data_IF_807944068357
#
_entry.id   IF_807944068357
#
_cell.length_a   1.000
_cell.length_b   1.000
_cell.length_c   1.000
_cell.angle_alpha   90.00
_cell.angle_beta   90.00
_cell.angle_gamma   90.00
#
_symmetry.space_group_name_H-M   'P 1'
#
loop_
_entity.id
_entity.type
_entity.pdbx_description
1 polymer ?
#
# COMPACT_ATOMS: atom_id res chain seq x y z
N UNK A 1 18.22 7.42 3.16
CA UNK A 1 17.03 7.70 2.84
C UNK A 1 16.64 7.80 0.86
N UNK A 2 14.96 7.48 0.92
CA UNK A 2 14.58 7.31 -0.40
C UNK A 2 14.70 8.35 -1.14
N UNK A 3 15.87 9.00 -2.04
CA UNK A 3 16.57 9.85 -2.28
C UNK A 3 15.46 10.34 -3.73
N UNK A 4 15.24 9.29 -4.51
CA UNK A 4 14.56 8.88 -5.79
C UNK A 4 13.38 9.15 -6.07
N UNK A 5 12.51 9.42 -4.87
CA UNK A 5 11.35 9.77 -4.67
C UNK A 5 11.05 11.78 -5.39
N UNK A 6 12.20 12.11 -5.24
CA UNK A 6 12.44 13.42 -5.50
C UNK A 6 12.39 14.06 -7.72
N UNK A 7 12.64 12.35 -7.78
CA UNK A 7 12.39 12.27 -9.54
C UNK A 7 10.62 12.42 -9.72
N UNK A 8 10.10 12.82 -9.11
CA UNK A 8 8.63 13.05 -9.31
C UNK A 8 8.20 13.85 -8.72
N UNK A 9 9.18 15.09 -8.36
CA UNK A 9 8.60 16.45 -8.11
C UNK A 9 8.47 17.14 -9.02
N UNK A 10 7.59 17.37 -9.20
CA UNK A 10 6.34 18.17 -9.99
C UNK A 10 6.83 20.01 -9.89
N UNK A 11 7.02 20.48 -8.66
CA UNK A 11 7.90 21.40 -8.57
C UNK A 11 8.93 21.72 -9.63
N UNK A 12 9.84 20.80 -9.77
CA UNK A 12 11.15 20.86 -10.35
C UNK A 12 11.39 20.19 -11.58
N UNK A 13 10.12 19.83 -12.27
CA UNK A 13 9.82 19.09 -13.26
C UNK A 13 10.37 20.35 -15.14
N UNK A 14 10.19 21.88 -14.64
CA UNK A 14 11.04 22.56 -15.20
C UNK A 14 12.45 22.59 -14.83
N UNK A 15 13.02 22.56 -14.30
CA UNK A 15 14.43 22.50 -13.72
C UNK A 15 14.90 20.99 -14.31
N UNK A 16 14.26 19.72 -14.19
CA UNK A 16 14.63 18.50 -14.91
C UNK A 16 14.82 18.23 -16.63
N UNK A 17 14.08 18.80 -17.21
CA UNK A 17 13.73 19.09 -18.24
C UNK A 17 15.25 19.74 -18.76
N UNK A 18 15.74 20.71 -17.93
CA UNK A 18 17.02 21.64 -18.60
C UNK A 18 18.01 20.70 -18.37
N UNK A 19 18.15 20.25 -16.63
CA UNK A 19 19.41 19.47 -16.16
C UNK A 19 18.64 18.16 -15.60
N UNK A 20 18.81 17.02 -16.35
CA UNK A 20 18.40 15.81 -16.04
C UNK A 20 19.20 15.21 -14.21
N UNK A 21 18.25 15.12 -13.45
CA UNK A 21 18.68 14.98 -11.95
C UNK A 21 19.53 13.36 -11.94
N UNK A 22 20.79 13.33 -12.78
CA UNK A 22 21.55 12.29 -12.81
C UNK A 22 21.78 11.38 -11.29
N UNK A 23 21.86 12.44 -9.88
CA UNK A 23 22.62 11.60 -8.94
C UNK A 23 20.99 11.01 -7.97
N UNK A 24 19.57 11.75 -8.46
CA UNK A 24 18.25 10.69 -8.04
C UNK A 24 18.13 9.62 -8.96
N UNK A 25 18.43 9.79 -10.19
CA UNK A 25 18.32 8.46 -11.13
C UNK A 25 19.57 7.17 -10.87
N UNK A 26 20.75 7.44 -10.21
CA UNK A 26 21.87 6.71 -9.84
C UNK A 26 21.01 6.20 -9.06
N UNK A 27 20.87 6.59 -7.59
CA UNK A 27 20.14 6.14 -6.54
C UNK A 27 18.81 5.10 -6.63
N UNK A 28 17.95 5.47 -7.52
CA UNK A 28 17.10 4.62 -8.03
C UNK A 28 17.40 3.50 -8.78
N UNK A 29 18.92 3.37 -9.69
CA UNK A 29 19.73 2.78 -9.93
C UNK A 29 20.68 1.69 -9.36
N UNK A 30 20.79 2.14 -8.11
CA UNK A 30 21.44 1.39 -7.19
C UNK A 30 20.11 0.38 -6.29
N UNK A 31 19.10 1.09 -6.14
CA UNK A 31 18.12 0.39 -4.80
C UNK A 31 17.34 -0.09 -5.60
N UNK A 32 16.69 -0.37 -6.80
CA UNK A 32 15.81 -1.22 -7.86
C UNK A 32 15.79 -0.93 -9.28
N UNK A 33 17.17 -0.89 -9.76
CA UNK A 33 18.12 -0.88 -11.17
C UNK A 33 17.96 -2.56 -11.85
N UNK A 34 17.64 -3.44 -11.18
CA UNK A 34 17.39 -4.54 -11.73
C UNK A 34 15.64 -4.76 -12.09
N UNK A 35 15.31 -3.71 -11.74
CA UNK A 35 13.58 -4.22 -12.25
C UNK A 35 12.88 -3.00 -13.25
N UNK A 36 14.19 -2.39 -13.86
CA UNK A 36 13.81 -1.14 -14.65
C UNK A 36 14.90 -1.35 -15.82
N UNK A 37 14.44 -0.68 -17.13
CA UNK A 37 15.38 -0.83 -18.37
C UNK A 37 15.99 0.83 -18.32
N UNK A 38 16.54 0.89 -17.81
CA UNK A 38 17.59 2.54 -17.26
C UNK A 38 17.39 3.24 -18.48
N UNK A 39 18.09 2.75 -19.54
CA UNK A 39 17.79 3.67 -21.08
C UNK A 39 16.44 3.87 -21.35
N UNK A 40 15.76 2.73 -21.23
CA UNK A 40 14.30 2.90 -21.75
C UNK A 40 13.40 4.22 -20.70
N UNK A 41 13.89 4.38 -19.18
CA UNK A 41 13.32 4.80 -18.04
C UNK A 41 13.82 6.03 -18.53
N UNK A 42 14.99 6.44 -18.53
CA UNK A 42 16.02 7.74 -18.57
C UNK A 42 14.73 8.60 -19.91
N UNK A 43 14.59 8.06 -21.02
CA UNK A 43 14.07 8.32 -22.43
C UNK A 43 12.36 8.78 -21.77
N UNK A 44 11.87 7.65 -21.18
CA UNK A 44 10.36 8.17 -20.85
C UNK A 44 10.70 9.00 -19.38
N UNK A 45 11.11 9.38 -18.44
CA UNK A 45 11.46 10.82 -17.95
C UNK A 45 11.62 11.90 -18.72
N UNK A 46 12.47 11.84 -19.22
CA UNK A 46 12.93 13.36 -20.03
C UNK A 46 11.56 13.57 -20.72
N UNK A 47 10.67 12.99 -21.55
CA UNK A 47 9.82 13.26 -21.82
C UNK A 47 8.78 13.69 -20.97
N UNK A 48 8.46 12.86 -20.09
CA UNK A 48 7.57 13.40 -18.39
C UNK A 48 7.57 14.51 -17.88
N UNK A 49 8.90 14.88 -18.25
CA UNK A 49 9.57 16.69 -17.34
C UNK A 49 9.42 17.64 -18.60
N UNK A 50 9.49 16.76 -19.79
CA UNK A 50 9.26 18.40 -21.05
C UNK A 50 7.72 18.46 -21.59
N UNK A 51 6.91 17.43 -20.99
CA UNK A 51 5.62 17.69 -21.57
C UNK A 51 4.52 18.17 -20.53
N UNK A 52 4.50 19.30 -20.33
CA UNK A 52 3.43 20.08 -19.33
C UNK A 52 1.85 19.27 -19.48
N UNK A 53 1.07 18.39 -19.67
CA UNK A 53 0.03 17.86 -19.62
C UNK A 53 0.48 16.28 -18.45
N UNK A 54 1.74 16.43 -18.03
CA UNK A 54 2.16 15.52 -17.43
C UNK A 54 2.30 15.93 -15.99
N UNK A 55 2.19 17.42 -15.56
CA UNK A 55 2.40 18.34 -14.51
C UNK A 55 1.33 18.16 -13.99
N UNK A 56 0.72 17.38 -13.05
CA UNK A 56 -0.30 17.46 -12.03
C UNK A 56 -0.23 17.41 -11.17
N UNK A 57 -0.69 18.02 -9.84
CA UNK A 57 -0.19 18.20 -8.92
C UNK A 57 -0.12 17.00 -7.80
N UNK A 58 -0.36 16.09 -8.12
CA UNK A 58 -0.34 14.78 -7.45
C UNK A 58 0.36 13.96 -7.96
N UNK A 59 1.31 12.92 -7.80
CA UNK A 59 1.57 11.77 -8.18
C UNK A 59 0.26 10.54 -8.77
N UNK A 60 -0.28 10.16 -7.70
CA UNK A 60 -1.73 9.55 -7.85
C UNK A 60 -2.92 9.85 -9.05
N UNK A 61 -2.52 11.30 -9.29
CA UNK A 61 -3.52 11.98 -10.49
C UNK A 61 -2.67 11.86 -11.69
N UNK A 62 -1.42 12.06 -12.17
CA UNK A 62 -0.39 11.55 -12.73
C UNK A 62 -0.85 9.57 -12.99
N UNK A 63 -0.73 8.65 -12.54
CA UNK A 63 -1.08 7.57 -12.71
C UNK A 63 -2.54 7.29 -13.26
N UNK A 64 -3.41 8.10 -12.50
CA UNK A 64 -4.64 8.01 -13.08
C UNK A 64 -4.82 8.64 -14.65
N UNK A 65 -3.98 9.38 -15.17
CA UNK A 65 -4.24 10.23 -15.99
C UNK A 65 -3.27 9.39 -17.26
N UNK A 66 -2.12 8.57 -16.76
CA UNK A 66 -1.56 7.92 -17.91
C UNK A 66 -2.59 6.68 -17.87
N UNK A 67 -3.28 6.08 -16.85
CA UNK A 67 -4.28 4.80 -17.65
C UNK A 67 -5.64 5.20 -18.18
N UNK A 68 -6.14 6.39 -17.90
CA UNK A 68 -7.15 6.88 -18.68
C UNK A 68 -6.82 7.04 -20.02
N UNK A 69 -5.52 7.96 -20.47
CA UNK A 69 -5.33 7.98 -21.63
C UNK A 69 -4.62 6.78 -22.65
N UNK A 70 -4.52 5.70 -21.74
CA UNK A 70 -3.64 4.14 -22.39
C UNK A 70 -2.53 4.57 -22.84
N UNK A 71 -1.67 5.66 -22.13
CA UNK A 71 -0.33 5.95 -22.03
C UNK A 71 0.60 5.17 -21.34
N UNK A 72 0.35 4.44 -20.56
CA UNK A 72 0.83 3.45 -19.59
C UNK A 72 1.65 2.40 -20.87
N UNK A 73 0.80 2.00 -21.28
CA UNK A 73 1.86 1.47 -22.47
C UNK A 73 2.67 1.94 -23.11
N UNK A 74 2.32 3.16 -23.34
CA UNK A 74 3.32 3.77 -24.18
C UNK A 74 4.76 4.48 -23.32
N UNK A 75 4.39 4.60 -22.06
CA UNK A 75 5.58 5.03 -21.14
C UNK A 75 5.47 4.08 -19.69
N UNK A 76 6.08 2.48 -19.93
CA UNK A 76 5.75 1.42 -19.28
C UNK A 76 6.66 1.86 -17.98
N UNK A 77 7.70 2.05 -18.28
CA UNK A 77 9.06 1.85 -17.07
C UNK A 77 8.66 3.68 -16.38
N UNK A 78 8.10 4.76 -16.87
CA UNK A 78 7.80 5.47 -15.80
C UNK A 78 6.56 5.21 -15.29
N UNK A 79 5.57 4.63 -15.33
CA UNK A 79 4.58 4.12 -14.94
C UNK A 79 4.62 3.01 -13.73
N UNK A 80 5.65 2.09 -14.35
CA UNK A 80 6.48 1.37 -12.80
C UNK A 80 6.67 1.92 -11.84
N UNK A 81 7.71 3.28 -12.43
CA UNK A 81 8.49 4.05 -11.28
C UNK A 81 7.29 4.71 -10.17
N UNK A 82 6.31 5.53 -10.87
CA UNK A 82 5.21 6.01 -10.50
C UNK A 82 4.49 4.72 -9.20
N UNK A 83 4.23 3.47 -10.16
CA UNK A 83 3.55 2.78 -9.15
C UNK A 83 4.47 2.52 -8.07
N UNK A 84 5.63 1.86 -8.44
CA UNK A 84 6.55 2.18 -7.15
C UNK A 84 6.58 3.15 -5.86
N UNK A 85 7.15 4.01 -6.32
CA UNK A 85 6.61 5.07 -5.72
C UNK A 85 5.27 5.40 -4.66
N UNK A 86 3.97 5.02 -5.12
CA UNK A 86 2.65 5.22 -4.63
C UNK A 86 2.88 4.08 -3.39
N UNK A 87 3.09 2.33 -4.00
CA UNK A 87 3.52 1.67 -3.11
C UNK A 87 4.38 1.54 -1.47
N UNK A 88 5.36 2.00 -1.96
CA UNK A 88 6.43 1.88 -0.84
C UNK A 88 5.47 3.20 0.56
N UNK A 89 4.85 3.89 0.70
CA UNK A 89 4.34 4.10 1.58
C UNK A 89 3.18 3.46 1.81
N UNK A 90 2.64 2.98 1.49
CA UNK A 90 1.31 2.45 1.55
C UNK A 90 1.59 1.11 1.83
N UNK A 91 2.55 0.26 1.81
CA UNK A 91 3.41 -0.74 2.35
C UNK A 91 4.30 -0.86 3.99
N UNK A 92 4.63 0.62 3.78
CA UNK A 92 4.95 0.25 5.31
C UNK A 92 3.74 1.18 6.34
N UNK A 93 2.87 1.94 5.99
CA UNK A 93 1.54 2.07 6.61
C UNK A 93 0.88 0.23 6.93
N UNK A 94 0.71 -0.38 5.70
CA UNK A 94 0.07 -1.65 6.33
C UNK A 94 0.84 -2.14 7.16
N UNK A 95 2.21 -2.86 6.99
CA UNK A 95 3.45 -3.06 8.09
C UNK A 95 3.23 -2.68 9.39
N UNK A 96 3.22 -1.04 9.55
CA UNK A 96 2.41 -0.44 10.69
C UNK A 96 1.91 -0.85 11.43
N UNK A 97 0.47 -0.92 10.67
CA UNK A 97 -0.85 -1.36 11.48
C UNK A 97 -0.82 -2.47 11.58
N UNK A 98 -0.44 -3.34 10.58
CA UNK A 98 -0.41 -4.55 11.20
C UNK A 98 0.39 -5.25 12.68
N UNK A 99 1.34 -4.94 12.70
CA UNK A 99 2.65 -4.95 13.65
C UNK A 99 1.73 -4.09 14.98
N UNK A 100 1.13 -3.01 14.70
CA UNK A 100 0.62 -2.49 15.93
C UNK A 100 -0.57 -2.99 16.61
N UNK A 101 -1.60 -4.23 15.33
CA UNK A 101 -2.17 -4.81 15.74
C UNK A 101 -1.84 -5.99 16.28
N UNK A 102 -0.96 -6.35 15.59
CA UNK A 102 0.17 -7.58 16.62
C UNK A 102 0.59 -7.24 18.07
N UNK A 103 1.04 -6.31 18.15
CA UNK A 103 1.65 -5.75 19.06
C UNK A 103 0.31 -5.36 20.04
N UNK A 104 -0.94 -5.20 20.10
CA UNK A 104 -2.20 -5.16 21.20
C UNK A 104 -2.77 -6.63 21.28
N UNK A 105 -2.69 -7.25 20.37
CA UNK A 105 -2.69 -9.03 20.36
C UNK A 105 -1.41 -9.54 21.58
N UNK A 106 -0.33 -9.40 21.81
CA UNK A 106 0.54 -9.46 22.12
C UNK A 106 0.91 -8.62 23.98
N UNK A 107 0.19 -7.48 23.50
CA UNK A 107 0.02 -6.73 25.08
C UNK A 107 -1.11 -7.48 25.72
N UNK A 108 -2.17 -7.31 25.08
CA UNK A 108 -3.20 -8.34 25.53
C UNK A 108 -2.54 -9.59 26.27
N UNK A 109 -1.82 -10.71 25.87
CA UNK A 109 -1.35 -11.67 26.04
C UNK A 109 -0.51 -11.55 27.37
N UNK A 110 0.17 -10.38 27.56
CA UNK A 110 0.19 -10.07 28.95
C UNK A 110 -0.55 -9.54 30.05
N UNK A 111 -1.70 -9.29 29.69
CA UNK A 111 -2.98 -9.20 30.63
C UNK A 111 -4.00 -10.57 30.68
N UNK A 112 -3.20 -11.68 31.16
CA UNK A 112 -3.68 -12.77 31.70
C UNK A 112 -5.18 -12.96 31.54
N UNK A 113 -5.51 -13.47 30.00
CA UNK A 113 -7.14 -14.34 29.65
C UNK A 113 -6.41 -15.17 28.81
N UNK A 114 -6.92 -15.87 28.95
CA UNK A 114 -6.39 -17.75 28.80
C UNK A 114 -6.18 -17.51 27.59
N UNK A 115 -4.97 -18.78 26.55
CA UNK A 115 -4.40 -18.50 25.42
C UNK A 115 -5.13 -18.47 24.39
N UNK A 116 -6.40 -19.29 24.87
CA UNK A 116 -7.85 -20.18 23.41
C UNK A 116 -8.60 -18.72 23.49
N UNK A 117 -8.61 -18.11 24.40
CA UNK A 117 -9.77 -17.11 23.95
C UNK A 117 -8.55 -15.65 23.44
N UNK A 118 -7.37 -15.63 23.09
CA UNK A 118 -6.89 -15.18 22.61
C UNK A 118 -6.52 -15.44 20.96
N UNK A 119 -6.21 -16.44 21.23
CA UNK A 119 -6.05 -17.31 19.37
C UNK A 119 -7.56 -17.36 18.82
N UNK A 120 -8.44 -16.97 19.58
CA UNK A 120 -10.17 -17.03 18.81
C UNK A 120 -10.01 -15.21 18.57
N UNK A 121 -9.47 -14.44 19.19
CA UNK A 121 -9.80 -13.01 18.91
C UNK A 121 -8.98 -12.77 17.32
N UNK A 122 -7.82 -13.52 18.17
CA UNK A 122 -6.56 -12.56 16.96
C UNK A 122 -7.67 -13.33 15.63
N UNK A 123 -8.13 -14.62 15.21
CA UNK A 123 -8.35 -15.28 14.72
C UNK A 123 -9.76 -14.07 14.12
N UNK A 124 -10.82 -13.76 14.93
CA UNK A 124 -11.77 -12.73 14.46
C UNK A 124 -11.28 -11.52 14.20
N UNK A 125 -10.26 -11.19 14.20
CA UNK A 125 -8.92 -9.84 14.05
C UNK A 125 -8.95 -9.98 12.71
N UNK A 126 -8.23 -10.99 12.33
CA UNK A 126 -8.08 -11.50 10.63
C UNK A 126 -8.54 -11.46 10.21
N UNK A 127 -9.92 -12.26 10.73
CA UNK A 127 -11.34 -12.54 9.68
C UNK A 127 -12.64 -11.44 10.04
N UNK A 128 -12.34 -10.16 10.65
CA UNK A 128 -12.91 -9.02 10.51
C UNK A 128 -13.93 -8.54 9.49
N UNK A 129 -12.92 -8.47 8.32
CA UNK A 129 -14.35 -8.43 6.82
C UNK A 129 -14.93 -9.80 6.69
N UNK A 130 -14.89 -10.96 6.91
CA UNK A 130 -15.64 -12.25 6.50
C UNK A 130 -16.80 -11.69 8.11
N UNK A 131 -16.59 -11.55 8.88
CA UNK A 131 -17.11 -11.30 10.41
C UNK A 131 -18.85 -10.08 9.95
N UNK A 132 -17.84 -8.72 9.39
CA UNK A 132 -18.96 -7.60 9.06
C UNK A 132 -20.12 -8.39 7.51
N UNK A 133 -19.46 -8.92 6.79
CA UNK A 133 -20.64 -9.57 6.02
C UNK A 133 -21.02 -10.98 6.60
N UNK A 134 -20.83 -11.12 7.41
CA UNK A 134 -21.64 -11.83 8.00
C UNK A 134 -22.81 -11.82 8.57
N UNK A 135 -22.05 -10.61 9.75
CA UNK A 135 -23.50 -9.98 10.23
C UNK A 135 -24.44 -9.25 9.45
N UNK A 136 -23.89 -8.78 8.12
CA UNK A 136 -25.56 -8.51 7.06
C UNK A 136 -26.50 -9.29 6.82
N UNK A 137 -26.29 -10.56 7.15
CA UNK A 137 -27.48 -11.59 7.67
C UNK A 137 -28.26 -11.36 8.86
N UNK A 138 -29.43 -10.84 8.42
CA UNK A 138 -30.17 -11.03 10.10
C UNK A 138 -30.24 -12.21 11.03
N UNK A 139 -30.29 -13.71 10.18
CA UNK A 139 -30.10 -14.63 10.83
C UNK A 139 -28.68 -14.79 11.86
N UNK A 140 -27.52 -14.31 11.80
CA UNK A 140 -26.27 -14.15 12.13
C UNK A 140 -26.76 -14.52 13.96
N UNK A 141 -26.95 -13.58 14.34
CA UNK A 141 -27.33 -13.07 16.14
C UNK A 141 -27.95 -14.26 16.33
N UNK A 142 -29.07 -14.35 15.72
CA UNK A 142 -29.79 -15.62 16.25
C UNK A 142 -29.51 -17.07 16.50
N UNK A 143 -28.67 -17.48 15.17
CA UNK A 143 -28.39 -18.82 14.58
C UNK A 143 -26.32 -18.48 15.77
N UNK A 144 -25.67 -17.63 16.09
CA UNK A 144 -24.70 -17.56 16.95
C UNK A 144 -25.76 -18.01 18.58
N UNK A 145 -26.69 -17.12 18.97
CA UNK A 145 -27.30 -17.34 20.18
C UNK A 145 -27.78 -19.02 20.05
N UNK A 146 -28.63 -19.80 19.37
CA UNK A 146 -29.17 -20.81 19.36
C UNK A 146 -27.40 -21.56 19.99
N UNK A 147 -26.52 -21.66 18.83
CA UNK A 147 -25.28 -22.12 19.51
C UNK A 147 -24.77 -21.75 20.56
N UNK A 148 -24.79 -20.94 21.09
CA UNK A 148 -24.37 -20.68 22.77
C UNK A 148 -25.42 -21.53 23.75
N UNK A 149 -26.74 -20.96 23.52
CA UNK A 149 -27.30 -22.75 24.27
C UNK A 149 -27.14 -23.80 24.52
N UNK A 150 -26.47 -24.16 23.00
CA UNK A 150 -26.00 -25.75 23.29
C UNK A 150 -25.22 -26.66 24.07
N UNK A 151 -24.17 -25.34 24.52
CA UNK A 151 -22.75 -25.93 25.02
C UNK A 151 -23.32 -25.90 26.45
N UNK A 152 -23.07 -26.50 27.29
CA UNK A 152 -23.49 -26.40 28.62
C UNK A 152 -22.32 -24.94 29.64
N UNK A 153 -23.08 -24.37 30.18
CA UNK A 153 -22.57 -23.65 31.53
C UNK A 153 -21.97 -24.00 32.01
N UNK A 154 -20.53 -23.82 32.02
CA UNK A 154 -20.01 -24.21 33.54
C UNK A 154 -19.81 -23.04 34.06
N UNK A 155 -20.72 -23.54 35.30
CA UNK A 155 -21.32 -22.50 36.44
C UNK A 155 -20.24 -23.08 37.72
N UNK A 156 -18.92 -22.19 37.53
CA UNK A 156 -17.99 -22.43 38.38
C UNK A 156 -18.14 -20.96 39.42
#
# INVERSE_FOLDING_TARGET
QLQFFALLDFKKFSLYANDFPINLFNSLKQLYGKYFDLPKLRSELSVVYSTEEFQKPNVHDLLIYLKTTNLDENLPQATQLISLILTIPATSASAERSFSALKRIKNSSRNSQEQNRLSSLSMLSIEKKLLVELKKKSTFHDEVIKDFLTKNRRID
#
